data_IF_464849842464
#
_entry.id   IF_464849842464
#
_cell.length_a   1.000
_cell.length_b   1.000
_cell.length_c   1.000
_cell.angle_alpha   90.00
_cell.angle_beta   90.00
_cell.angle_gamma   90.00
#
_symmetry.space_group_name_H-M   'P 1'
#
loop_
_entity.id
_entity.type
_entity.pdbx_description
1 polymer ?
#
# COMPACT_ATOMS: atom_id res chain seq x y z
N UNK A 1 -15.92 -6.87 -39.51
CA UNK A 1 -15.40 -6.21 -40.64
C UNK A 1 -14.96 -5.11 -40.09
N UNK A 2 -13.54 -5.00 -41.45
CA UNK A 2 -13.06 -3.45 -40.69
C UNK A 2 -13.27 -2.10 -41.30
N UNK A 3 -13.92 -1.40 -41.01
CA UNK A 3 -14.62 -0.63 -41.99
C UNK A 3 -13.28 0.48 -42.20
N UNK A 4 -12.87 0.82 -43.16
CA UNK A 4 -12.14 1.17 -43.08
C UNK A 4 -11.79 1.82 -44.58
N UNK A 5 -11.13 3.16 -45.15
CA UNK A 5 -11.44 3.96 -46.49
C UNK A 5 -9.55 3.33 -47.59
N UNK A 6 -10.44 2.40 -48.35
CA UNK A 6 -9.23 2.02 -49.33
C UNK A 6 -8.13 3.01 -49.66
N UNK A 7 -8.00 4.21 -49.92
CA UNK A 7 -7.15 5.28 -50.43
C UNK A 7 -6.61 5.67 -49.11
N UNK A 8 -6.77 5.73 -48.19
CA UNK A 8 -5.65 6.26 -47.07
C UNK A 8 -5.47 5.24 -45.91
N UNK A 9 -6.25 4.01 -46.03
CA UNK A 9 -6.21 2.98 -45.43
C UNK A 9 -6.80 3.40 -43.70
N UNK A 10 -7.18 4.41 -43.73
CA UNK A 10 -7.39 4.61 -42.38
C UNK A 10 -9.67 4.34 -41.95
N UNK A 11 -9.15 4.15 -40.61
CA UNK A 11 -10.58 3.72 -40.34
C UNK A 11 -11.76 4.84 -40.66
N UNK A 12 -13.02 4.13 -41.35
CA UNK A 12 -14.48 5.20 -41.02
C UNK A 12 -14.48 6.02 -39.19
N UNK A 13 -14.98 7.29 -39.54
CA UNK A 13 -15.43 8.02 -38.45
C UNK A 13 -16.72 8.52 -39.22
N UNK A 14 -17.10 9.65 -38.03
CA UNK A 14 -18.51 10.31 -38.59
C UNK A 14 -18.01 11.48 -38.69
N UNK A 15 -16.85 11.94 -39.09
CA UNK A 15 -16.15 13.48 -38.66
C UNK A 15 -15.02 13.37 -39.93
N UNK A 16 -14.04 13.40 -40.20
CA UNK A 16 -13.25 13.95 -41.05
C UNK A 16 -12.56 12.57 -42.11
N UNK A 17 -12.98 11.65 -41.35
CA UNK A 17 -13.22 10.16 -42.13
C UNK A 17 -14.34 9.71 -42.92
N UNK A 18 -15.59 10.55 -43.07
CA UNK A 18 -16.80 10.24 -43.16
C UNK A 18 -16.96 9.42 -44.32
N UNK A 19 -17.60 8.04 -44.35
CA UNK A 19 -17.68 7.67 -45.86
C UNK A 19 -18.62 8.29 -46.38
N UNK A 20 -18.19 8.23 -48.24
CA UNK A 20 -18.50 9.00 -49.13
C UNK A 20 -19.11 8.14 -50.40
N UNK A 21 -20.22 7.73 -50.62
CA UNK A 21 -20.29 7.09 -51.97
C UNK A 21 -20.54 7.83 -53.42
N UNK A 22 -19.26 7.15 -54.04
CA UNK A 22 -18.82 7.79 -55.41
C UNK A 22 -20.10 7.29 -56.48
N UNK A 23 -20.82 7.91 -57.74
CA UNK A 23 -21.57 7.50 -58.40
C UNK A 23 -21.77 5.91 -58.95
N UNK A 24 -20.11 5.34 -58.78
CA UNK A 24 -20.20 3.96 -59.68
C UNK A 24 -20.31 2.93 -58.21
N UNK A 25 -20.49 3.57 -57.44
CA UNK A 25 -21.07 2.58 -55.95
C UNK A 25 -19.89 2.60 -55.09
N UNK A 26 -18.61 2.62 -55.54
CA UNK A 26 -17.48 2.65 -54.36
C UNK A 26 -17.60 3.60 -53.19
N UNK A 27 -17.24 3.19 -51.95
CA UNK A 27 -16.98 4.18 -50.91
C UNK A 27 -15.50 4.61 -50.79
N UNK A 28 -15.18 5.49 -50.40
CA UNK A 28 -14.19 6.39 -49.59
C UNK A 28 -14.40 7.31 -48.35
N UNK A 29 -13.53 7.82 -47.99
CA UNK A 29 -14.05 8.85 -46.95
C UNK A 29 -13.86 10.56 -47.52
N UNK A 30 -14.44 11.48 -46.40
CA UNK A 30 -14.16 12.72 -46.92
C UNK A 30 -13.23 13.58 -47.35
N UNK A 31 -12.39 12.86 -46.48
CA UNK A 31 -10.73 13.50 -46.69
C UNK A 31 -10.39 13.04 -48.30
N UNK A 32 -10.52 11.87 -48.57
CA UNK A 32 -10.04 11.83 -49.66
C UNK A 32 -10.64 12.16 -50.83
N UNK A 33 -11.96 12.58 -50.99
CA UNK A 33 -12.73 12.92 -51.90
C UNK A 33 -12.62 14.65 -51.65
N UNK A 34 -11.91 14.80 -50.76
CA UNK A 34 -11.89 16.78 -50.65
C UNK A 34 -10.41 16.53 -51.17
N UNK A 35 -9.30 15.88 -51.33
CA UNK A 35 -8.34 15.71 -51.68
C UNK A 35 -8.04 16.47 -53.25
N UNK A 36 -7.64 17.61 -53.86
CA UNK A 36 -7.45 18.30 -55.25
C UNK A 36 -6.83 16.87 -56.06
N UNK A 37 -6.07 15.94 -55.83
CA UNK A 37 -5.40 15.09 -56.06
C UNK A 37 -6.73 14.19 -56.76
N UNK A 38 -7.47 13.83 -56.40
CA UNK A 38 -8.43 12.47 -56.62
C UNK A 38 -9.28 13.41 -58.22
N UNK A 39 -9.36 14.16 -58.69
CA UNK A 39 -9.64 14.68 -59.62
C UNK A 39 -11.35 13.87 -59.68
N UNK A 40 -11.90 14.07 -61.17
CA UNK A 40 -13.03 13.65 -61.78
C UNK A 40 -13.22 12.17 -61.93
N UNK A 41 -12.58 10.90 -61.21
CA UNK A 41 -12.58 9.68 -61.49
C UNK A 41 -12.38 8.84 -60.42
N UNK A 42 -13.14 7.72 -60.29
CA UNK A 42 -12.87 7.08 -58.94
C UNK A 42 -11.82 6.23 -58.84
N UNK A 43 -11.18 6.36 -57.92
CA UNK A 43 -9.58 5.99 -57.45
C UNK A 43 -9.71 3.92 -58.25
N UNK A 44 -10.86 3.54 -57.16
CA UNK A 44 -10.51 1.79 -57.24
C UNK A 44 -11.10 1.66 -58.50
N UNK A 45 -11.89 2.09 -59.39
CA UNK A 45 -12.86 1.76 -60.91
C UNK A 45 -12.50 2.73 -62.08
N UNK A 46 -11.57 3.71 -62.17
CA UNK A 46 -11.50 4.59 -62.83
C UNK A 46 -12.85 5.39 -63.75
N UNK A 47 -13.79 4.91 -63.34
CA UNK A 47 -15.05 5.36 -64.46
C UNK A 47 -15.08 7.36 -63.10
N UNK A 48 -15.24 7.48 -64.63
CA UNK A 48 -15.48 9.41 -64.23
C UNK A 48 -16.92 9.39 -63.74
N UNK A 49 -16.91 10.51 -63.26
CA UNK A 49 -18.21 11.13 -62.77
C UNK A 49 -18.37 12.37 -62.41
N UNK A 50 -19.61 12.82 -62.90
CA UNK A 50 -19.74 14.33 -63.28
C UNK A 50 -20.41 14.45 -62.06
N UNK A 51 -19.52 15.40 -61.21
CA UNK A 51 -20.51 15.84 -59.82
C UNK A 51 -19.72 17.44 -59.89
N UNK A 52 -20.64 18.80 -59.53
CA UNK A 52 -20.45 19.93 -59.72
C UNK A 52 -19.67 20.21 -58.57
N UNK A 53 -19.58 20.12 -57.52
CA UNK A 53 -18.42 19.84 -56.12
C UNK A 53 -18.54 18.79 -55.12
N UNK A 54 -17.04 18.28 -54.67
CA UNK A 54 -17.04 16.82 -54.32
C UNK A 54 -17.98 17.41 -53.04
N UNK A 55 -18.30 17.94 -52.03
CA UNK A 55 -19.19 17.63 -51.07
C UNK A 55 -20.27 17.35 -51.56
N UNK A 56 -20.89 17.68 -52.52
CA UNK A 56 -22.27 17.12 -52.61
C UNK A 56 -22.27 15.69 -52.94
N UNK A 57 -21.33 14.59 -52.57
CA UNK A 57 -21.48 13.40 -52.46
C UNK A 57 -22.23 12.71 -51.76
N UNK A 58 -23.21 11.55 -51.85
CA UNK A 58 -23.77 11.33 -50.89
C UNK A 58 -23.46 10.20 -49.60
N UNK A 59 -23.30 10.34 -48.55
CA UNK A 59 -22.87 9.68 -47.32
C UNK A 59 -23.39 8.03 -47.67
N UNK A 60 -22.11 6.76 -47.46
CA UNK A 60 -22.86 5.62 -47.39
C UNK A 60 -23.44 5.31 -45.81
N UNK A 61 -24.84 5.74 -46.00
CA UNK A 61 -26.09 5.77 -44.94
C UNK A 61 -25.23 4.21 -43.97
N UNK A 62 -25.61 3.12 -44.83
CA UNK A 62 -25.27 1.60 -44.51
C UNK A 62 -23.76 1.48 -43.26
N UNK A 63 -23.26 2.42 -44.08
CA UNK A 63 -21.85 2.54 -43.25
C UNK A 63 -21.59 3.39 -42.13
N UNK A 64 -22.48 4.39 -42.24
CA UNK A 64 -22.62 5.26 -41.07
C UNK A 64 -23.73 4.48 -40.20
N UNK A 65 -24.62 3.88 -40.35
CA UNK A 65 -25.38 3.27 -39.28
C UNK A 65 -24.29 1.83 -38.81
N UNK A 66 -23.52 1.28 -39.36
CA UNK A 66 -22.98 0.33 -38.51
C UNK A 66 -21.39 1.13 -37.74
N UNK A 67 -21.20 2.13 -38.35
CA UNK A 67 -20.58 2.76 -37.32
C UNK A 67 -21.29 3.60 -35.80
N UNK A 68 -22.51 3.84 -36.19
CA UNK A 68 -23.04 4.42 -35.32
C UNK A 68 -23.71 3.01 -34.07
N UNK A 69 -23.67 2.30 -34.80
CA UNK A 69 -24.19 0.44 -34.30
C UNK A 69 -22.80 0.58 -33.12
N UNK A 70 -21.81 0.39 -33.65
CA UNK A 70 -20.70 0.13 -32.64
C UNK A 70 -20.43 1.38 -32.21
N UNK A 71 -20.79 2.84 -31.94
CA UNK A 71 -20.94 3.64 -31.04
C UNK A 71 -22.09 3.47 -30.12
N UNK A 72 -23.18 2.59 -30.61
CA UNK A 72 -23.94 2.43 -29.37
C UNK A 72 -24.04 1.00 -28.44
N UNK A 73 -23.15 1.18 -27.17
CA UNK A 73 -23.14 0.25 -26.42
C UNK A 73 -24.64 -0.31 -26.41
N UNK A 74 -24.71 -1.60 -25.84
CA UNK A 74 -26.50 -1.76 -25.41
C UNK A 74 -26.75 -0.84 -24.52
N UNK A 75 -28.02 -0.28 -24.32
CA UNK A 75 -28.28 0.59 -23.24
C UNK A 75 -28.35 -0.06 -22.03
N UNK A 76 -26.59 0.12 -21.40
CA UNK A 76 -26.74 0.69 -19.99
C UNK A 76 -26.51 1.75 -20.04
N UNK A 77 -27.21 2.19 -18.86
CA UNK A 77 -27.09 3.44 -18.52
C UNK A 77 -25.57 3.20 -18.37
N UNK A 78 -25.04 4.91 -18.35
CA UNK A 78 -23.46 4.97 -18.20
C UNK A 78 -24.00 4.63 -16.15
N UNK A 79 -23.22 3.12 -16.04
CA UNK A 79 -23.78 2.94 -14.84
C UNK A 79 -22.08 3.78 -14.50
N UNK A 80 -22.32 5.28 -14.25
CA UNK A 80 -21.57 5.73 -12.71
C UNK A 80 -21.61 4.57 -11.60
N UNK A 81 -20.48 3.89 -12.33
CA UNK A 81 -20.06 2.71 -11.17
C UNK A 81 -20.26 2.90 -9.58
N UNK A 82 -21.45 2.78 -9.45
CA UNK A 82 -21.95 3.35 -8.34
C UNK A 82 -20.60 3.38 -7.16
N UNK A 83 -20.16 4.88 -6.78
CA UNK A 83 -18.66 4.58 -5.88
C UNK A 83 -18.83 3.86 -5.11
N UNK A 84 -19.58 3.74 -4.06
CA UNK A 84 -20.18 3.07 -2.94
C UNK A 84 -19.97 1.50 -3.11
N UNK A 85 -20.53 1.50 -4.00
CA UNK A 85 -20.51 -0.20 -4.79
C UNK A 85 -18.89 -0.55 -5.40
N UNK A 86 -18.55 -0.09 -5.75
CA UNK A 86 -16.83 0.13 -6.12
C UNK A 86 -16.14 -0.02 -4.84
N UNK A 87 -16.14 1.01 -4.13
CA UNK A 87 -15.44 0.91 -2.70
C UNK A 87 -16.08 -0.16 -1.98
N UNK A 88 -17.31 -0.80 -1.89
CA UNK A 88 -17.81 -1.74 -1.16
C UNK A 88 -17.06 -3.17 -1.80
N UNK A 89 -16.71 -3.50 -2.97
CA UNK A 89 -16.48 -4.60 -3.63
C UNK A 89 -15.04 -5.03 -3.02
N UNK A 90 -14.00 -3.61 -3.48
CA UNK A 90 -12.34 -3.48 -2.55
C UNK A 90 -12.37 -3.86 -1.53
N UNK A 91 -13.34 -3.00 -0.46
CA UNK A 91 -13.25 -3.69 0.51
C UNK A 91 -13.49 -5.12 1.15
N UNK A 92 -14.51 -5.40 0.37
CA UNK A 92 -14.82 -6.97 0.63
C UNK A 92 -13.64 -7.88 0.26
N UNK A 93 -13.12 -7.24 -0.96
CA UNK A 93 -11.98 -8.33 -1.30
C UNK A 93 -10.69 -7.84 -0.63
N UNK A 94 -10.23 -6.57 -0.36
CA UNK A 94 -9.75 -6.61 0.99
C UNK A 94 -9.80 -7.42 2.32
N UNK A 95 -10.94 -7.56 2.70
CA UNK A 95 -11.60 -8.00 3.65
C UNK A 95 -11.45 -9.60 3.46
N UNK A 96 -11.64 -10.32 2.58
CA UNK A 96 -11.51 -11.50 2.70
C UNK A 96 -9.94 -11.85 2.54
N UNK A 97 -8.88 -11.07 1.83
CA UNK A 97 -7.54 -11.32 2.35
C UNK A 97 -7.31 -11.57 3.90
N UNK A 98 -7.40 -9.94 4.47
CA UNK A 98 -7.42 -9.93 5.94
C UNK A 98 -7.80 -11.62 6.17
N UNK A 99 -8.94 -11.33 5.97
CA UNK A 99 -9.69 -13.26 6.83
C UNK A 99 -8.68 -14.60 6.63
N UNK A 100 -8.44 -14.67 5.46
CA UNK A 100 -7.35 -15.70 4.41
C UNK A 100 -6.21 -15.48 5.67
N UNK A 101 -5.26 -14.71 5.82
CA UNK A 101 -4.43 -14.20 6.50
C UNK A 101 -4.28 -14.37 8.11
N UNK A 102 -5.88 -13.98 8.57
CA UNK A 102 -6.07 -14.79 9.78
C UNK A 102 -6.11 -15.84 10.06
N UNK A 103 -6.69 -16.66 9.54
CA UNK A 103 -7.00 -18.49 9.02
C UNK A 103 -5.54 -19.15 9.42
N UNK A 104 -4.82 -18.86 8.71
CA UNK A 104 -3.11 -18.66 8.81
C UNK A 104 -1.93 -18.29 9.90
N UNK A 105 -2.18 -17.20 10.32
CA UNK A 105 -1.83 -16.60 11.44
C UNK A 105 -1.84 -16.67 13.24
N UNK A 106 -3.25 -17.40 13.15
CA UNK A 106 -3.67 -17.19 14.31
C UNK A 106 -3.63 -18.93 15.01
N UNK A 107 -3.72 -19.48 14.47
CA UNK A 107 -2.92 -20.98 14.63
C UNK A 107 -1.58 -20.91 14.88
N UNK A 108 -0.82 -20.31 14.30
CA UNK A 108 0.81 -20.29 14.52
C UNK A 108 0.92 -19.26 15.69
N UNK A 109 0.10 -18.11 16.02
CA UNK A 109 0.00 -16.93 17.64
C UNK A 109 -0.10 -18.26 18.40
N UNK A 110 -1.18 -19.27 18.78
CA UNK A 110 -1.69 -19.51 19.40
C UNK A 110 -1.07 -20.74 19.87
N UNK A 111 -0.33 -21.18 19.03
CA UNK A 111 0.79 -22.44 19.35
C UNK A 111 2.00 -21.93 19.90
N UNK A 112 2.41 -20.48 19.37
CA UNK A 112 3.42 -20.16 20.09
C UNK A 112 3.07 -19.44 21.68
N UNK A 113 1.86 -19.14 21.69
CA UNK A 113 1.36 -18.81 23.12
C UNK A 113 1.24 -20.28 24.00
N UNK A 114 0.88 -21.42 23.39
CA UNK A 114 1.09 -22.10 24.29
C UNK A 114 2.37 -22.46 24.68
N UNK A 115 3.14 -22.95 23.45
CA UNK A 115 4.27 -22.83 23.92
C UNK A 115 5.51 -22.41 25.14
N UNK A 116 4.65 -20.50 25.01
CA UNK A 116 5.61 -20.06 26.11
C UNK A 116 4.59 -20.61 27.51
N UNK A 117 3.32 -20.76 27.66
CA UNK A 117 2.83 -21.22 28.25
C UNK A 117 3.14 -22.61 29.36
N UNK A 118 3.33 -23.25 28.89
CA UNK A 118 4.51 -25.03 29.00
C UNK A 118 5.25 -24.19 29.49
N UNK A 119 6.52 -23.48 28.93
CA UNK A 119 7.76 -23.13 29.39
C UNK A 119 7.24 -21.84 30.50
N UNK A 120 6.57 -21.56 30.90
CA UNK A 120 6.31 -20.40 32.20
C UNK A 120 5.99 -21.66 33.73
N UNK A 121 5.47 -22.45 33.06
CA UNK A 121 4.69 -23.73 34.32
C UNK A 121 5.75 -24.70 34.68
N UNK A 122 6.66 -25.06 33.51
CA UNK A 122 7.77 -25.59 33.54
C UNK A 122 9.13 -25.08 34.82
N UNK A 123 9.30 -23.73 34.21
CA UNK A 123 10.19 -22.44 34.77
C UNK A 123 9.56 -22.41 36.33
N UNK A 124 8.02 -22.10 36.72
CA UNK A 124 7.87 -22.09 37.86
C UNK A 124 8.11 -23.33 38.87
N UNK A 125 7.84 -24.68 38.11
CA UNK A 125 7.78 -26.01 39.20
C UNK A 125 9.31 -25.64 39.36
N UNK A 126 10.50 -25.74 38.45
CA UNK A 126 11.67 -25.63 38.83
C UNK A 126 12.06 -24.58 40.05
N UNK A 127 11.43 -23.41 40.23
CA UNK A 127 11.15 -22.22 41.26
C UNK A 127 10.90 -23.01 42.21
N UNK A 128 9.39 -23.54 42.60
CA UNK A 128 8.94 -24.05 43.42
C UNK A 128 9.63 -25.34 44.06
N UNK A 129 10.09 -25.84 43.42
CA UNK A 129 11.39 -27.01 43.66
C UNK A 129 12.23 -26.80 44.20
N UNK A 130 12.94 -25.74 43.93
CA UNK A 130 14.23 -24.82 44.88
C UNK A 130 13.86 -24.27 45.84
N UNK A 131 12.90 -23.87 46.25
CA UNK A 131 11.91 -23.08 47.29
C UNK A 131 12.01 -24.04 48.62
N UNK A 132 10.83 -25.70 48.01
CA UNK A 132 10.90 -26.62 48.66
C UNK A 132 12.29 -27.14 49.25
N UNK A 133 13.31 -27.87 48.56
CA UNK A 133 14.40 -27.80 48.78
C UNK A 133 15.08 -27.22 49.97
N UNK A 134 14.86 -25.45 49.64
CA UNK A 134 15.38 -24.62 50.75
C UNK A 134 15.05 -24.83 51.97
N UNK A 135 13.82 -24.72 52.13
CA UNK A 135 13.05 -24.58 53.33
C UNK A 135 13.07 -26.07 54.21
N UNK A 136 13.18 -27.31 53.15
CA UNK A 136 13.98 -28.59 53.89
C UNK A 136 15.22 -29.00 54.59
N UNK A 137 16.25 -27.72 53.99
CA UNK A 137 17.51 -27.63 54.53
C UNK A 137 17.03 -26.88 55.89
N UNK A 138 16.77 -25.58 55.64
CA UNK A 138 16.67 -24.84 56.97
C UNK A 138 16.34 -25.40 57.90
N UNK A 139 15.44 -26.28 57.75
CA UNK A 139 14.78 -27.29 59.03
C UNK A 139 15.47 -28.10 59.81
N UNK A 140 16.49 -28.28 58.74
CA UNK A 140 17.80 -30.01 58.80
C UNK A 140 18.51 -29.00 59.83
N UNK A 141 18.51 -27.72 60.11
CA UNK A 141 19.71 -26.94 60.43
C UNK A 141 21.00 -26.81 59.55
N UNK A 142 21.16 -27.37 58.38
CA UNK A 142 21.89 -27.10 57.66
C UNK A 142 22.58 -25.90 56.85
N UNK A 143 22.99 -24.94 57.50
CA UNK A 143 23.84 -23.42 56.65
C UNK A 143 24.73 -24.29 55.67
N UNK A 144 24.25 -24.45 54.63
CA UNK A 144 24.87 -25.23 53.96
C UNK A 144 25.46 -23.51 52.77
N UNK A 145 26.96 -23.62 51.89
CA UNK A 145 27.28 -22.80 51.34
C UNK A 145 26.38 -22.17 50.34
N UNK A 146 25.99 -20.88 49.89
CA UNK A 146 24.93 -21.06 48.53
C UNK A 146 26.13 -21.84 47.13
N UNK A 147 25.82 -22.89 46.34
CA UNK A 147 26.50 -23.29 45.92
C UNK A 147 25.75 -22.95 44.12
N UNK A 148 26.23 -22.91 43.49
CA UNK A 148 26.01 -22.48 42.18
C UNK A 148 24.67 -23.23 41.67
N UNK A 149 24.56 -24.22 42.11
CA UNK A 149 23.00 -24.92 41.90
C UNK A 149 21.74 -24.11 42.25
N UNK A 150 22.21 -23.25 42.98
CA UNK A 150 21.06 -21.85 43.49
C UNK A 150 20.52 -20.79 42.43
N UNK A 151 21.71 -19.97 41.82
CA UNK A 151 21.73 -19.24 41.06
C UNK A 151 21.08 -19.56 39.88
N UNK A 152 20.72 -20.40 39.30
CA UNK A 152 20.03 -20.63 38.02
C UNK A 152 18.28 -20.63 38.71
N UNK A 153 18.20 -21.30 39.42
CA UNK A 153 16.70 -20.93 39.86
C UNK A 153 16.21 -19.80 40.59
N UNK A 154 17.53 -18.78 41.18
CA UNK A 154 16.72 -17.52 41.79
C UNK A 154 17.03 -16.15 40.10
N UNK A 155 17.71 -16.74 39.62
CA UNK A 155 17.55 -15.98 37.26
C UNK A 155 15.80 -16.11 37.64
N UNK A 156 15.59 -17.75 37.29
CA UNK A 156 14.18 -17.89 37.02
C UNK A 156 13.69 -17.43 37.32
N UNK A 157 13.72 -17.06 39.12
CA UNK A 157 12.27 -16.12 39.85
C UNK A 157 12.41 -15.09 39.65
N UNK A 158 13.39 -14.31 39.32
CA UNK A 158 14.08 -12.90 39.19
C UNK A 158 12.91 -12.42 38.05
N UNK A 159 13.28 -13.22 37.00
CA UNK A 159 12.53 -13.26 35.43
C UNK A 159 10.96 -13.36 35.82
N UNK A 160 10.84 -14.04 36.36
CA UNK A 160 8.95 -14.85 36.45
C UNK A 160 8.34 -13.33 37.52
N UNK A 161 9.18 -12.63 38.07
CA UNK A 161 8.78 -11.97 38.95
C UNK A 161 8.68 -10.37 38.27
N UNK A 162 9.79 -10.26 37.43
CA UNK A 162 9.62 -8.89 36.30
C UNK A 162 8.87 -9.23 34.87
N UNK A 163 8.03 -10.39 34.71
CA UNK A 163 7.20 -11.08 34.16
C UNK A 163 5.89 -10.59 34.45
N UNK A 164 5.44 -10.68 35.92
CA UNK A 164 4.65 -10.67 36.69
C UNK A 164 4.12 -8.94 36.93
N UNK A 165 5.43 -8.53 36.93
CA UNK A 165 5.58 -7.03 36.99
C UNK A 165 4.95 -6.11 36.04
N UNK A 166 4.90 -6.63 34.64
CA UNK A 166 4.97 -6.24 33.64
C UNK A 166 3.60 -6.32 33.41
N UNK A 167 2.43 -7.96 33.50
CA UNK A 167 1.45 -8.08 33.27
C UNK A 167 0.32 -7.68 34.25
N UNK A 168 1.31 -6.67 34.87
CA UNK A 168 0.23 -5.94 35.97
C UNK A 168 0.37 -4.95 36.12
N UNK A 169 1.21 -4.47 35.20
CA UNK A 169 1.30 -2.83 35.15
C UNK A 169 0.04 -2.22 34.17
N UNK A 170 -0.16 -1.05 34.82
CA UNK A 170 -1.50 -0.15 34.45
C UNK A 170 -0.54 0.37 33.17
N UNK A 171 0.43 0.95 33.01
CA UNK A 171 1.50 1.41 31.85
C UNK A 171 2.74 1.14 31.72
N UNK A 172 2.68 0.32 30.08
CA UNK A 172 4.10 -0.24 30.07
C UNK A 172 5.01 0.51 28.94
N UNK A 173 6.11 1.05 29.35
CA UNK A 173 7.32 1.46 28.40
C UNK A 173 8.00 0.11 27.19
N UNK A 174 7.48 -0.35 25.93
CA UNK A 174 8.33 -1.07 25.41
C UNK A 174 9.43 0.08 24.59
N UNK A 175 10.86 -0.60 25.05
CA UNK A 175 11.96 0.45 24.35
C UNK A 175 12.35 -0.82 23.14
N UNK A 176 12.20 -0.92 22.14
CA UNK A 176 12.70 -1.26 20.84
C UNK A 176 14.20 -0.42 20.36
N UNK A 177 15.20 -1.03 20.71
CA UNK A 177 16.64 -0.91 19.75
C UNK A 177 16.85 -1.29 18.49
N UNK A 178 16.55 -0.70 17.62
CA UNK A 178 17.31 -1.10 16.41
C UNK A 178 18.79 -0.99 16.32
N UNK A 179 19.47 -2.37 15.73
CA UNK A 179 20.61 -2.15 15.15
C UNK A 179 20.86 -0.96 14.20
N UNK A 180 21.60 0.17 14.88
CA UNK A 180 21.70 1.88 14.23
C UNK A 180 21.66 2.32 14.92
N UNK A 181 21.06 2.38 16.57
CA UNK A 181 20.64 3.30 17.65
C UNK A 181 19.57 3.54 17.89
N UNK A 182 18.47 3.91 16.89
CA UNK A 182 16.72 4.39 16.97
C UNK A 182 16.32 3.59 17.83
N UNK A 183 16.08 3.84 19.29
CA UNK A 183 15.26 3.36 20.15
C UNK A 183 14.07 3.99 20.59
N UNK A 184 13.31 3.02 20.02
CA UNK A 184 11.30 3.73 19.46
C UNK A 184 11.13 3.24 21.29
N UNK A 185 10.30 4.35 22.53
CA UNK A 185 10.05 4.13 23.33
C UNK A 185 8.19 4.54 23.02
N UNK A 186 7.33 2.91 23.15
CA UNK A 186 6.16 3.10 22.93
C UNK A 186 5.47 2.75 24.09
N UNK A 187 4.86 4.05 25.04
CA UNK A 187 4.12 4.11 25.68
C UNK A 187 2.43 3.41 25.62
N UNK A 188 2.19 1.73 25.87
CA UNK A 188 0.97 1.36 26.40
C UNK A 188 -0.06 1.35 27.74
N UNK A 189 -1.27 1.83 27.41
CA UNK A 189 -1.97 1.63 28.68
C UNK A 189 -2.62 0.00 28.45
N UNK A 190 -2.01 -0.99 29.11
CA UNK A 190 -2.68 -2.51 28.96
C UNK A 190 -4.48 -2.07 29.34
N UNK A 191 -5.02 -2.20 28.42
CA UNK A 191 -6.65 -1.87 28.66
C UNK A 191 -7.42 -3.22 28.17
N UNK A 192 -7.13 -4.59 28.89
CA UNK A 192 -7.77 -5.72 28.57
C UNK A 192 -6.75 -6.71 27.79
N UNK A 193 -7.54 -7.46 27.62
CA UNK A 193 -6.37 -8.92 27.30
C UNK A 193 -5.11 -8.73 26.10
N UNK A 194 -6.12 -7.39 25.08
CA UNK A 194 -5.07 -7.75 23.47
C UNK A 194 -3.98 -6.91 24.18
N UNK A 195 -3.94 -6.05 24.71
CA UNK A 195 -2.41 -5.51 25.09
C UNK A 195 -1.88 -6.04 25.89
N UNK A 196 -2.30 -6.87 27.11
CA UNK A 196 -1.52 -8.24 27.61
C UNK A 196 -0.58 -8.64 26.41
N UNK A 197 -1.29 -9.39 25.56
CA UNK A 197 -0.71 -10.22 24.38
C UNK A 197 0.20 -9.98 23.82
N UNK A 198 0.05 -8.35 23.22
CA UNK A 198 0.67 -7.75 22.65
C UNK A 198 1.78 -7.45 23.07
N UNK A 199 2.26 -7.58 24.51
CA UNK A 199 3.36 -7.09 25.31
C UNK A 199 4.12 -8.24 25.66
N UNK A 200 3.39 -9.64 26.00
CA UNK A 200 3.98 -10.87 25.51
C UNK A 200 4.68 -11.03 24.29
N UNK A 201 4.08 -10.63 23.05
CA UNK A 201 4.43 -10.97 21.56
C UNK A 201 5.97 -9.89 21.67
N UNK A 202 5.85 -8.70 21.90
CA UNK A 202 7.06 -7.77 21.86
C UNK A 202 8.17 -8.53 22.33
N UNK A 203 7.79 -9.33 23.98
CA UNK A 203 8.97 -10.14 24.95
C UNK A 203 9.18 -11.66 23.73
N UNK A 204 8.18 -11.83 23.21
CA UNK A 204 9.10 -13.28 22.67
C UNK A 204 9.85 -12.93 21.57
N UNK A 205 9.88 -11.61 20.41
CA UNK A 205 10.06 -11.23 19.37
C UNK A 205 11.81 -10.10 20.38
N UNK A 206 11.76 -9.96 21.39
CA UNK A 206 12.92 -9.39 22.28
C UNK A 206 14.14 -10.80 22.23
N UNK A 207 13.15 -11.80 23.11
CA UNK A 207 14.33 -12.62 23.64
C UNK A 207 14.23 -13.63 22.37
N UNK A 208 14.25 -13.38 21.20
CA UNK A 208 15.02 -13.99 19.47
C UNK A 208 14.04 -15.54 19.53
N UNK A 209 12.91 -15.50 20.67
CA UNK A 209 12.11 -16.47 19.86
C UNK A 209 10.78 -16.98 19.10
N UNK A 210 10.45 -15.17 18.57
CA UNK A 210 9.93 -14.87 17.11
C UNK A 210 11.02 -14.64 16.35
N UNK A 211 11.39 -15.94 15.25
CA UNK A 211 12.44 -15.85 14.57
C UNK A 211 11.67 -14.56 13.29
N UNK A 212 12.78 -13.48 12.37
CA UNK A 212 12.38 -12.88 11.74
C UNK A 212 12.14 -14.15 10.81
N UNK A 213 11.06 -13.81 9.58
CA UNK A 213 10.66 -14.50 8.42
C UNK A 213 11.95 -14.24 7.51
N UNK A 214 13.00 -14.62 7.43
CA UNK A 214 14.09 -13.96 6.04
C UNK A 214 13.29 -13.43 4.94
N UNK A 215 13.93 -12.29 4.77
CA UNK A 215 13.45 -11.73 3.23
C UNK A 215 14.06 -12.75 1.90
N UNK A 216 14.26 -13.99 2.62
CA UNK A 216 14.92 -14.72 1.28
C UNK A 216 13.43 -15.51 1.10
N UNK A 217 11.81 -14.87 1.64
CA UNK A 217 11.05 -15.13 0.33
C UNK A 217 10.57 -13.68 0.16
N UNK A 218 12.39 -13.83 -1.13
CA UNK A 218 12.54 -12.75 -2.24
C UNK A 218 11.12 -13.04 -3.00
N UNK A 219 10.09 -12.44 -3.14
CA UNK A 219 9.12 -12.42 -4.09
C UNK A 219 9.05 -13.14 -5.73
N UNK A 220 8.74 -14.93 -5.63
CA UNK A 220 8.31 -15.04 -7.36
C UNK A 220 7.14 -13.96 -7.71
N UNK A 221 8.22 -13.26 -8.58
CA UNK A 221 6.47 -12.24 -9.16
C UNK A 221 5.60 -12.52 -8.79
N UNK A 222 4.74 -11.79 -7.75
CA UNK A 222 3.73 -12.58 -7.39
C UNK A 222 3.43 -11.48 -5.88
N UNK A 223 2.33 -10.98 -5.72
CA UNK A 223 1.59 -9.71 -4.99
C UNK A 223 2.40 -10.00 -3.26
N UNK A 224 3.34 -9.04 -2.62
CA UNK A 224 3.96 -8.49 -1.36
C UNK A 224 3.79 -10.02 -0.09
N UNK A 225 4.98 -10.24 0.11
CA UNK A 225 5.16 -11.39 1.29
C UNK A 225 4.65 -10.46 2.61
N UNK A 226 4.31 -11.07 3.13
CA UNK A 226 3.47 -11.15 4.56
C UNK A 226 4.76 -10.04 6.01
N UNK A 227 4.00 -8.69 5.79
CA UNK A 227 4.58 -8.17 6.72
C UNK A 227 3.50 -7.51 8.23
N UNK A 228 4.60 -8.55 9.30
CA UNK A 228 3.95 -8.75 10.72
C UNK A 228 4.49 -7.41 11.40
N UNK A 229 4.12 -6.32 11.25
CA UNK A 229 4.46 -5.43 12.04
C UNK A 229 3.50 -3.97 12.36
N UNK A 230 3.79 -3.15 12.46
CA UNK A 230 2.69 -1.95 12.96
C UNK A 230 2.18 -1.63 11.20
N UNK A 231 1.45 -0.99 11.16
CA UNK A 231 0.76 -1.15 9.45
C UNK A 231 2.16 -0.27 8.68
N UNK A 232 2.21 -1.56 7.71
CA UNK A 232 3.34 0.20 6.34
C UNK A 232 2.51 0.44 6.05
N UNK A 233 2.46 1.74 6.42
CA UNK A 233 1.80 3.03 6.43
C UNK A 233 2.64 3.22 4.80
N UNK A 234 2.70 3.20 3.59
CA UNK A 234 3.58 4.16 2.39
C UNK A 234 4.05 5.04 3.39
N UNK A 235 5.47 4.90 3.12
CA UNK A 235 6.46 6.33 3.43
C UNK A 235 7.22 6.82 2.28
N UNK A 236 6.99 8.32 2.66
CA UNK A 236 7.38 8.67 1.49
C UNK A 236 8.87 9.40 2.15
N UNK A 237 10.19 9.28 1.39
CA UNK A 237 11.26 9.87 1.92
C UNK A 237 12.06 10.78 1.41
N UNK A 238 11.88 12.42 1.82
CA UNK A 238 12.82 13.09 1.23
C UNK A 238 14.40 13.16 1.19
N UNK A 239 15.29 12.92 -0.16
CA UNK A 239 16.40 12.70 -0.07
C UNK A 239 16.66 13.61 -0.55
N UNK A 240 18.33 13.75 -0.84
CA UNK A 240 19.01 14.68 -1.86
C UNK A 240 18.43 14.86 -3.24
N UNK A 241 18.36 13.51 -3.81
CA UNK A 241 17.68 13.30 -5.15
C UNK A 241 16.78 13.74 -5.77
N UNK A 242 15.86 14.44 -4.36
CA UNK A 242 14.78 15.20 -4.73
C UNK A 242 14.83 16.45 -4.60
N UNK A 243 16.09 17.22 -4.51
CA UNK A 243 16.06 18.34 -4.29
C UNK A 243 17.18 19.20 -5.98
N UNK A 244 17.10 20.15 -5.68
CA UNK A 244 17.77 20.87 -7.33
C UNK A 244 18.08 21.95 -6.03
N UNK A 245 18.88 22.30 -5.96
CA UNK A 245 19.61 23.58 -5.13
C UNK A 245 18.78 23.79 -3.93
N UNK A 246 18.71 23.26 -3.03
CA UNK A 246 17.64 23.06 -2.14
C UNK A 246 16.38 23.27 -2.30
N UNK A 247 15.89 23.14 -3.70
CA UNK A 247 14.38 23.32 -3.85
C UNK A 247 13.60 21.84 -3.39
N UNK A 248 13.02 21.48 -3.10
CA UNK A 248 12.22 20.13 -3.33
C UNK A 248 11.22 20.28 -5.08
N UNK A 249 11.93 19.15 -5.66
CA UNK A 249 11.33 18.78 -7.15
C UNK A 249 9.50 17.97 -7.48
N UNK A 250 9.02 19.20 -5.93
CA UNK A 250 7.62 18.55 -6.12
C UNK A 250 6.88 18.11 -7.24
N UNK A 251 6.92 18.55 -8.86
CA UNK A 251 6.19 17.99 -9.42
C UNK A 251 6.45 16.69 -10.32
N UNK A 252 8.07 16.54 -9.58
CA UNK A 252 8.48 14.78 -10.42
C UNK A 252 8.00 13.97 -9.31
N UNK A 253 8.24 14.21 -7.80
CA UNK A 253 7.68 13.49 -6.74
C UNK A 253 6.24 13.31 -6.83
N UNK A 254 5.73 14.05 -7.50
CA UNK A 254 4.12 13.94 -7.56
C UNK A 254 3.77 13.04 -9.68
N UNK A 255 4.61 12.94 -9.92
CA UNK A 255 4.62 12.14 -11.17
C UNK A 255 4.93 10.78 -11.01
N UNK A 256 5.54 10.18 -10.12
CA UNK A 256 6.02 9.28 -9.54
C UNK A 256 5.17 8.28 -8.70
N UNK A 257 5.16 9.37 -8.28
CA UNK A 257 3.86 8.34 -6.98
C UNK A 257 2.54 7.64 -7.95
N UNK A 258 1.72 8.31 -8.50
CA UNK A 258 0.91 6.98 -9.40
C UNK A 258 1.45 5.63 -10.20
N UNK A 259 2.48 5.83 -10.61
CA UNK A 259 3.35 5.14 -11.28
C UNK A 259 3.75 3.93 -10.84
N UNK A 260 4.21 4.08 -9.37
CA UNK A 260 5.32 3.26 -8.29
C UNK A 260 4.23 2.69 -6.93
N UNK A 261 3.48 3.71 -6.37
CA UNK A 261 2.80 3.73 -5.16
C UNK A 261 1.66 4.17 -4.85
N UNK A 262 1.08 3.41 -3.93
CA UNK A 262 -0.60 3.93 -3.10
C UNK A 262 -0.29 5.16 -2.68
N UNK A 263 -1.06 6.03 -2.33
CA UNK A 263 -0.78 7.28 -1.90
C UNK A 263 0.24 7.13 -0.42
N UNK A 264 1.26 8.12 -0.08
CA UNK A 264 2.22 7.79 1.12
C UNK A 264 0.68 8.25 2.28
N UNK A 265 1.01 7.71 3.29
CA UNK A 265 0.23 7.38 4.26
C UNK A 265 1.25 8.63 5.54
N UNK A 266 2.29 8.42 5.01
CA UNK A 266 3.77 8.99 5.97
C UNK A 266 5.02 9.58 5.27
N UNK A 267 4.98 10.94 5.63
CA UNK A 267 5.84 11.50 4.56
C UNK A 267 6.99 11.96 5.81
N UNK A 268 8.38 11.05 5.53
CA UNK A 268 9.59 11.56 6.59
C UNK A 268 10.78 12.55 5.85
N UNK A 269 11.79 13.07 6.63
CA UNK A 269 12.50 14.50 5.81
C UNK A 269 11.88 15.25 5.33
N UNK A 270 11.15 15.70 5.09
CA UNK A 270 10.08 17.08 4.65
C UNK A 270 11.20 18.35 4.85
N UNK A 271 11.80 18.54 3.68
CA UNK A 271 12.68 19.53 3.46
C UNK A 271 13.27 20.26 2.37
N UNK A 272 13.62 21.08 1.83
CA UNK A 272 13.67 22.26 1.16
C UNK A 272 12.72 22.80 0.55
N UNK A 273 13.34 24.12 0.12
CA UNK A 273 12.33 25.66 -0.60
C UNK A 273 10.80 24.76 -1.30
N UNK A 274 9.65 25.16 -1.12
CA UNK A 274 8.60 24.91 -2.21
C UNK A 274 7.95 23.85 -1.22
N UNK A 275 8.21 22.94 0.04
CA UNK A 275 8.00 21.74 0.27
C UNK A 275 6.14 21.81 0.86
N UNK A 276 6.04 23.22 1.06
CA UNK A 276 4.50 24.07 1.60
C UNK A 276 3.67 23.24 -0.17
N UNK A 277 4.08 22.92 -1.46
CA UNK A 277 3.45 22.64 -2.56
C UNK A 277 3.04 21.09 -2.62
N UNK A 278 3.98 20.34 -1.95
CA UNK A 278 3.77 18.85 -1.76
C UNK A 278 2.86 18.63 -0.68
N UNK A 279 2.57 19.17 0.69
CA UNK A 279 1.85 19.05 1.52
C UNK A 279 0.38 19.75 1.11
N UNK A 280 0.45 20.42 0.16
CA UNK A 280 -1.22 20.93 -0.39
C UNK A 280 -1.64 19.75 -0.97
N UNK A 281 -1.05 18.90 -1.57
CA UNK A 281 -1.47 18.02 -2.35
C UNK A 281 -1.92 16.74 -1.73
N UNK A 282 -0.99 16.38 -0.54
CA UNK A 282 -0.74 15.53 -0.06
C UNK A 282 -1.35 15.30 1.38
N UNK A 283 -1.34 16.78 1.89
CA UNK A 283 -1.61 16.40 3.87
C UNK A 283 -2.72 16.15 4.22
N UNK A 284 -3.99 16.34 2.91
CA UNK A 284 -5.25 15.56 3.78
C UNK A 284 -5.18 13.99 4.06
N UNK A 285 -4.45 13.33 3.30
CA UNK A 285 -3.70 12.34 3.04
C UNK A 285 -2.87 11.57 4.38
N UNK A 286 -2.17 12.73 4.39
CA UNK A 286 -1.04 12.23 5.51
C UNK A 286 -1.57 11.84 7.04
N UNK A 287 -1.15 10.40 8.07
CA UNK A 287 -1.18 10.68 9.08
C UNK A 287 -0.31 10.81 9.79
N UNK A 288 1.10 10.73 9.28
CA UNK A 288 2.63 11.02 9.97
C UNK A 288 3.31 11.99 8.96
N UNK A 289 3.57 13.45 9.32
CA UNK A 289 4.44 14.14 9.08
C UNK A 289 5.95 14.48 9.91
N UNK A 290 7.18 14.27 9.32
CA UNK A 290 8.26 14.53 10.09
C UNK A 290 9.17 15.48 9.04
N UNK A 291 9.18 16.69 9.84
CA UNK A 291 10.07 17.44 9.38
C UNK A 291 11.40 17.74 9.58
N UNK A 292 12.30 18.12 8.80
CA UNK A 292 13.88 18.06 9.38
C UNK A 292 14.52 19.45 9.40
N UNK A 293 14.67 20.17 10.12
CA UNK A 293 15.40 21.79 10.47
C UNK A 293 14.27 22.87 10.59
N UNK A 294 15.01 23.55 10.14
CA UNK A 294 13.91 25.03 10.85
C UNK A 294 13.18 25.17 9.37
N UNK A 295 11.40 24.69 9.55
CA UNK A 295 10.67 24.49 8.47
C UNK A 295 10.20 26.00 8.80
N UNK A 296 9.91 26.48 6.99
CA UNK A 296 8.96 27.74 6.94
C UNK A 296 7.63 27.59 7.33
N UNK A 297 7.12 29.00 7.89
CA UNK A 297 6.13 29.21 8.35
C UNK A 297 4.66 28.88 7.52
N UNK A 298 5.30 28.98 5.96
CA UNK A 298 4.38 28.11 5.18
C UNK A 298 3.52 26.74 5.16
N UNK A 299 4.98 26.15 5.58
CA UNK A 299 4.80 24.67 5.73
C UNK A 299 4.09 23.94 7.09
N UNK A 300 4.21 25.44 8.42
CA UNK A 300 3.52 24.85 9.19
C UNK A 300 1.89 24.78 9.35
N UNK A 301 1.29 26.14 8.38
CA UNK A 301 0.14 26.17 7.87
C UNK A 301 -0.98 24.69 7.48
N UNK A 302 0.22 24.74 6.00
CA UNK A 302 -0.19 23.42 5.54
C UNK A 302 0.06 22.22 6.53
N UNK A 303 0.96 21.74 6.92
CA UNK A 303 1.18 20.93 8.35
C UNK A 303 -0.05 20.44 9.23
N UNK A 304 -0.45 21.77 9.49
CA UNK A 304 -1.75 21.36 10.17
C UNK A 304 -2.97 20.29 10.07
N UNK A 305 -2.74 20.12 8.73
CA UNK A 305 -3.79 18.96 8.05
C UNK A 305 -3.66 18.22 8.27
N UNK A 306 -2.32 17.62 8.66
CA UNK A 306 -1.90 16.01 9.31
C UNK A 306 -2.09 16.00 10.68
N UNK A 307 -2.73 14.07 10.69
CA UNK A 307 -3.22 14.15 11.71
C UNK A 307 -2.22 13.99 12.91
N UNK A 308 -0.48 13.82 12.45
CA UNK A 308 0.48 14.06 13.09
C UNK A 308 1.66 14.17 12.55
N UNK A 309 2.47 15.50 13.23
CA UNK A 309 3.49 16.35 12.68
C UNK A 309 4.50 16.24 14.22
N UNK A 310 5.60 15.83 13.65
CA UNK A 310 7.03 15.66 14.26
C UNK A 310 7.89 16.61 14.14
N UNK A 311 8.80 17.11 14.39
CA UNK A 311 10.19 17.70 13.96
C UNK A 311 11.21 17.13 14.68
N UNK A 312 12.15 17.35 14.13
CA UNK A 312 13.59 16.92 14.55
C UNK A 312 14.49 17.82 14.44
#
# INVERSE_FOLDING_TARGET
MDLKCDICFLKFDLDAHRPKNLPCGHTICKECVENPSLGKKCPTCRKAFKIRRLEDLPDSFITIRHLENEDVPPRKKPRTEDPELQQLQRGADAGRKVVEMLRLVVPLAVESLNRQLESSVAQLGQVEEALERRVQREAAGDVGTPSDAVEEPLQLAEQLEASHRLLTSTKCTVAAEEEGGCAWTASVQPGGCGDILRVLLLRLRADGQLGKVDDAIAVPDGPAAAHVGPPLISVLTINDNHLHDGRLKVSDILRDIPKQWHTPRSLKNLKGVGSEGLLRVMGAHLEELVTSGDVQPSVMEEAAVARRVLRY
#
